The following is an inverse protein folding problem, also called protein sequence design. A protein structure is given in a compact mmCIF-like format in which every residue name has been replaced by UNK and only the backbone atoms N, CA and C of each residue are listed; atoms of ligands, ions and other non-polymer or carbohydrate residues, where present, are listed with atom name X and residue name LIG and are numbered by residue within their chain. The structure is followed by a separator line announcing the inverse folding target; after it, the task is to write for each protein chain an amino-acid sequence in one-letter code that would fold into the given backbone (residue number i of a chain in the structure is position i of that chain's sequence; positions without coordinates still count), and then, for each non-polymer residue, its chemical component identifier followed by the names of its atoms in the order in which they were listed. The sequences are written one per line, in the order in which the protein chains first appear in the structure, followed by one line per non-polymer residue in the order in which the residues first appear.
data_IF_409411634337
#
_entry.id   IF_409411634337
#
_cell.length_a   1.000
_cell.length_b   1.000
_cell.length_c   1.000
_cell.angle_alpha   90.00
_cell.angle_beta   90.00
_cell.angle_gamma   90.00
#
_symmetry.space_group_name_H-M   'P 1'
#
loop_
_entity.id
_entity.type
_entity.pdbx_description
1 polymer ?
#
# COMPACT_ATOMS: atom_id res chain seq x y z
N UNK A 1 27.80 17.75 10.36
CA UNK A 1 27.46 17.46 8.79
C UNK A 1 26.18 16.87 9.12
N UNK A 2 25.05 17.05 8.85
CA UNK A 2 23.76 16.43 8.79
C UNK A 2 23.76 15.67 7.58
N UNK A 3 24.45 14.23 7.50
CA UNK A 3 24.23 13.69 6.31
C UNK A 3 22.35 13.16 6.44
N UNK A 4 21.57 13.90 5.43
CA UNK A 4 20.29 13.49 5.25
C UNK A 4 19.75 12.33 4.57
N UNK A 5 20.13 11.53 4.71
CA UNK A 5 19.88 10.05 3.94
C UNK A 5 18.21 10.48 2.85
N UNK A 6 18.45 11.15 1.90
CA UNK A 6 17.65 10.87 0.76
C UNK A 6 16.62 9.42 1.17
N UNK A 7 15.30 9.65 1.56
CA UNK A 7 14.17 8.35 1.61
C UNK A 7 13.96 7.89 0.28
N UNK A 8 14.51 6.77 -0.29
CA UNK A 8 13.82 6.66 -1.86
C UNK A 8 12.43 5.70 -1.58
N UNK A 9 11.52 6.69 -2.43
CA UNK A 9 10.22 5.69 -2.61
C UNK A 9 10.48 5.23 -3.72
N UNK A 10 10.40 4.22 -4.07
CA UNK A 10 9.43 3.09 -5.19
C UNK A 10 8.27 3.43 -5.58
N UNK A 11 8.24 4.26 -6.80
CA UNK A 11 6.66 3.99 -7.62
C UNK A 11 6.37 2.97 -8.67
N UNK A 12 5.83 2.34 -9.32
CA UNK A 12 5.31 0.88 -9.82
C UNK A 12 4.10 1.29 -10.41
N UNK A 13 4.03 0.93 -11.71
CA UNK A 13 2.82 0.56 -12.03
C UNK A 13 1.86 -0.81 -12.12
N UNK A 14 1.03 -1.62 -11.51
CA UNK A 14 0.55 -2.57 -11.89
C UNK A 14 0.21 -3.39 -13.55
N UNK A 15 0.93 -4.11 -13.65
CA UNK A 15 0.64 -4.30 -15.19
C UNK A 15 -0.96 -4.92 -15.55
N UNK A 16 -1.49 -4.85 -16.45
CA UNK A 16 -3.26 -4.41 -17.01
C UNK A 16 -3.88 -4.17 -15.45
N UNK A 17 -3.21 -2.73 -14.83
CA UNK A 17 -4.37 -2.46 -14.30
C UNK A 17 -5.70 -1.60 -14.73
N UNK A 18 -5.68 -1.16 -15.61
CA UNK A 18 -6.91 -1.00 -16.11
C UNK A 18 -8.08 -1.88 -16.24
N UNK A 19 -8.17 -3.83 -16.00
CA UNK A 19 -8.73 -4.30 -16.16
C UNK A 19 -8.53 -4.72 -14.61
N UNK A 20 -7.29 -4.68 -14.27
CA UNK A 20 -7.15 -5.65 -12.25
C UNK A 20 -7.56 -4.56 -11.63
N UNK A 21 -7.70 -3.71 -11.74
CA UNK A 21 -7.58 -2.26 -10.44
C UNK A 21 -9.42 -2.10 -10.07
N UNK A 22 -10.38 -2.38 -11.49
CA UNK A 22 -11.88 -2.52 -10.86
C UNK A 22 -12.13 -3.76 -10.73
N UNK A 23 -11.43 -5.11 -11.16
CA UNK A 23 -11.57 -6.06 -10.23
C UNK A 23 -11.60 -6.20 -8.46
N UNK A 24 -10.62 -5.64 -8.26
CA UNK A 24 -9.82 -5.69 -7.05
C UNK A 24 -10.82 -4.36 -6.14
N UNK A 25 -11.17 -3.74 -6.99
CA UNK A 25 -12.13 -2.32 -6.08
C UNK A 25 -13.26 -3.17 -5.58
N UNK A 26 -13.83 -4.08 -6.54
CA UNK A 26 -14.99 -4.34 -6.07
C UNK A 26 -14.92 -5.66 -5.42
N UNK A 27 -14.02 -6.54 -5.26
CA UNK A 27 -13.71 -7.80 -3.92
C UNK A 27 -13.27 -6.80 -2.46
N UNK A 28 -12.60 -5.64 -2.54
CA UNK A 28 -12.74 -5.12 -1.74
C UNK A 28 -14.22 -4.27 -0.70
N UNK A 29 -14.84 -3.84 -1.51
CA UNK A 29 -15.82 -3.47 -1.00
C UNK A 29 -17.21 -4.45 -0.99
N UNK A 30 -16.83 -5.60 -1.27
CA UNK A 30 -17.40 -6.86 -1.06
C UNK A 30 -17.39 -7.63 -0.28
N UNK A 31 -16.09 -7.32 0.56
CA UNK A 31 -15.27 -8.14 1.67
C UNK A 31 -14.85 -7.13 2.90
N UNK A 32 -14.70 -6.00 2.93
CA UNK A 32 -14.31 -5.24 3.57
C UNK A 32 -15.15 -4.87 5.05
N UNK A 33 -15.25 -5.37 6.29
CA UNK A 33 -16.13 -5.51 6.99
C UNK A 33 -15.60 -4.69 8.34
N UNK A 34 -14.32 -4.62 8.75
CA UNK A 34 -13.87 -4.18 9.35
C UNK A 34 -13.21 -2.86 9.58
N UNK A 35 -13.75 -1.98 10.28
CA UNK A 35 -13.16 -0.65 10.74
C UNK A 35 -11.67 -0.46 11.28
N UNK A 36 -10.69 0.18 11.06
CA UNK A 36 -9.64 0.42 11.03
C UNK A 36 -8.79 1.78 11.16
N UNK A 37 -8.84 2.97 12.14
CA UNK A 37 -8.80 4.32 12.00
C UNK A 37 -9.41 5.12 10.99
N UNK A 38 -10.34 4.97 10.62
CA UNK A 38 -11.16 5.29 10.05
C UNK A 38 -11.87 5.27 8.51
N UNK A 39 -10.90 3.80 7.93
CA UNK A 39 -11.03 3.09 6.72
C UNK A 39 -11.76 2.26 6.98
N UNK A 40 -12.28 1.09 6.11
CA UNK A 40 -12.95 0.00 6.44
C UNK A 40 -11.92 -0.83 5.51
N UNK A 41 -11.78 -2.38 6.01
CA UNK A 41 -10.56 -3.24 5.73
C UNK A 41 -11.35 -4.29 5.55
N UNK A 42 -10.59 -5.32 4.45
CA UNK A 42 -10.72 -6.53 4.35
C UNK A 42 -9.88 -7.60 5.45
N UNK A 43 -10.59 -9.28 5.84
CA UNK A 43 -9.63 -9.08 6.61
C UNK A 43 -7.87 -9.41 6.45
N UNK A 44 -7.16 -9.68 7.63
CA UNK A 44 -5.43 -9.53 7.18
C UNK A 44 -5.11 -10.80 6.74
N UNK A 45 -4.10 -10.69 5.58
CA UNK A 45 -3.92 -11.85 4.94
C UNK A 45 -4.53 -12.51 3.69
N UNK A 46 -5.45 -10.98 3.19
CA UNK A 46 -6.82 -11.78 2.53
C UNK A 46 -6.61 -12.46 1.02
N UNK A 47 -6.36 -13.54 0.65
CA UNK A 47 -5.54 -14.58 -0.48
C UNK A 47 -5.83 -13.86 -1.64
N UNK A 48 -7.35 -13.22 -1.92
CA UNK A 48 -7.25 -12.96 -3.33
C UNK A 48 -6.36 -12.06 -3.82
N UNK A 49 -5.82 -11.05 -2.63
CA UNK A 49 -4.83 -9.88 -3.11
C UNK A 49 -3.39 -10.37 -3.35
N UNK A 50 -3.40 -11.77 -3.11
CA UNK A 50 -2.03 -12.45 -3.22
C UNK A 50 -0.92 -12.08 -4.81
N UNK A 51 -1.69 -12.06 -5.71
CA UNK A 51 -0.84 -12.03 -6.93
C UNK A 51 -0.38 -10.67 -6.65
N UNK A 52 -0.80 -9.51 -6.25
CA UNK A 52 -0.17 -8.02 -6.34
C UNK A 52 0.77 -8.06 -4.75
N UNK A 53 0.89 -9.16 -3.93
CA UNK A 53 2.37 -8.78 -3.26
C UNK A 53 2.77 -9.42 -3.56
N UNK A 54 2.88 -10.88 -4.66
CA UNK A 54 4.08 -11.73 -5.71
C UNK A 54 4.71 -10.28 -6.61
N UNK A 55 3.92 -9.58 -7.00
CA UNK A 55 4.26 -8.89 -8.32
C UNK A 55 5.81 -8.00 -7.76
N UNK A 56 4.82 -7.69 -6.87
CA UNK A 56 5.58 -6.13 -5.58
C UNK A 56 7.05 -6.86 -4.96
N UNK A 57 6.99 -7.77 -4.67
CA UNK A 57 8.33 -8.63 -4.38
C UNK A 57 8.68 -9.22 -5.27
N UNK A 58 8.84 -9.78 -6.25
CA UNK A 58 9.34 -10.07 -7.32
C UNK A 58 9.99 -8.77 -8.09
N UNK A 59 9.51 -7.41 -8.31
CA UNK A 59 9.85 -5.96 -8.43
C UNK A 59 11.20 -5.82 -7.32
N UNK A 60 11.05 -5.94 -6.10
CA UNK A 60 11.80 -5.56 -4.98
C UNK A 60 13.41 -6.71 -5.33
N UNK A 61 13.01 -7.53 -5.89
CA UNK A 61 14.32 -8.55 -5.25
C UNK A 61 14.99 -8.86 -6.80
N UNK A 62 14.66 -8.41 -7.77
CA UNK A 62 14.80 -7.77 -9.45
C UNK A 62 16.34 -7.14 -8.50
N UNK A 63 16.37 -5.78 -8.00
CA UNK A 63 16.99 -4.88 -7.68
C UNK A 63 18.31 -4.88 -6.58
N UNK A 64 17.79 -6.07 -5.67
CA UNK A 64 18.44 -6.28 -4.72
C UNK A 64 19.56 -7.80 -4.90
N UNK A 65 21.21 -7.58 -4.30
CA UNK A 65 21.75 -8.38 -4.98
C UNK A 65 21.53 -9.70 -3.57
N UNK A 66 20.96 -9.27 -2.74
CA UNK A 66 20.34 -10.50 -1.71
C UNK A 66 19.44 -11.23 -1.71
N UNK A 67 19.67 -12.39 -2.01
CA UNK A 67 19.13 -13.46 -2.41
C UNK A 67 17.88 -13.57 -1.12
N UNK A 68 17.92 -12.94 -0.39
CA UNK A 68 17.08 -13.43 0.77
C UNK A 68 15.33 -13.16 0.65
N UNK A 69 14.52 -13.50 1.45
CA UNK A 69 13.48 -14.26 1.16
C UNK A 69 12.64 -12.74 1.23
N UNK A 70 11.96 -12.16 0.90
CA UNK A 70 11.36 -11.06 1.25
C UNK A 70 9.52 -11.46 1.22
N UNK A 71 9.08 -11.90 2.64
CA UNK A 71 7.93 -12.30 2.56
C UNK A 71 6.85 -11.20 2.99
N UNK A 72 5.63 -10.98 2.70
CA UNK A 72 4.28 -10.87 3.46
C UNK A 72 4.57 -10.54 4.41
N UNK A 73 4.33 -9.74 5.86
CA UNK A 73 3.97 -10.77 7.18
C UNK A 73 2.07 -10.14 6.82
N UNK A 74 1.95 -9.35 6.65
CA UNK A 74 0.09 -9.11 6.34
C UNK A 74 0.26 -8.12 5.13
N UNK A 75 -0.99 -7.95 4.65
CA UNK A 75 -1.81 -7.92 3.09
C UNK A 75 -3.26 -7.90 3.36
N UNK A 76 -3.88 -6.37 2.88
CA UNK A 76 -5.56 -5.89 3.07
C UNK A 76 -5.96 -5.09 1.98
N UNK A 77 -7.05 -5.73 1.94
CA UNK A 77 -7.65 -3.97 1.04
C UNK A 77 -8.37 -3.26 2.16
N UNK A 78 -8.38 -2.08 1.34
CA UNK A 78 -8.90 -0.96 2.20
C UNK A 78 -10.55 -0.08 1.69
N UNK A 79 -11.08 0.41 1.58
CA UNK A 79 -11.62 1.70 1.24
C UNK A 79 -12.12 2.67 2.35
N UNK A 80 -11.78 4.27 1.62
CA UNK A 80 -12.28 5.40 1.92
C UNK A 80 -13.47 6.14 1.59
N UNK A 81 -14.66 5.79 2.40
CA UNK A 81 -15.85 7.14 1.53
C UNK A 81 -15.27 8.23 2.63
N UNK A 82 -16.49 8.89 1.77
CA UNK A 82 -16.49 10.07 2.54
C UNK A 82 -16.17 10.31 3.74
N UNK A 83 -15.55 11.30 3.94
CA UNK A 83 -15.04 11.80 5.30
C UNK A 83 -14.42 10.74 6.12
N UNK A 84 -13.59 9.88 5.89
CA UNK A 84 -13.11 8.58 6.27
C UNK A 84 -11.26 9.37 5.87
N UNK A 85 -10.29 9.23 6.83
CA UNK A 85 -9.27 9.53 7.10
C UNK A 85 -8.43 8.62 7.77
N UNK A 86 -6.96 8.51 7.79
CA UNK A 86 -6.05 7.81 8.84
C UNK A 86 -4.87 8.84 8.93
N UNK A 87 -5.04 7.99 10.72
CA UNK A 87 -3.96 9.59 11.31
C UNK A 87 -2.64 8.93 10.71
N UNK A 88 -1.33 9.75 11.35
CA UNK A 88 0.11 10.07 11.53
C UNK A 88 0.27 8.36 11.86
N UNK A 89 1.13 7.69 11.01
CA UNK A 89 1.46 6.31 11.37
C UNK A 89 2.54 5.69 10.39
N UNK A 90 3.28 4.53 10.88
CA UNK A 90 4.40 3.79 10.18
C UNK A 90 3.90 2.33 10.14
N UNK A 91 5.21 1.39 9.56
CA UNK A 91 4.59 -0.16 9.24
C UNK A 91 5.53 -0.77 10.32
N UNK A 92 6.49 -0.46 11.24
CA UNK A 92 7.19 -0.97 12.15
C UNK A 92 6.82 -1.94 12.67
N UNK A 93 7.31 -3.67 12.64
CA UNK A 93 8.97 -3.44 12.00
C UNK A 93 8.92 -3.96 10.54
N UNK A 94 7.98 -3.59 9.82
CA UNK A 94 7.98 -4.05 8.16
C UNK A 94 9.28 -3.57 7.86
N UNK A 95 9.89 -3.86 7.04
CA UNK A 95 11.25 -3.16 5.88
C UNK A 95 10.55 -2.63 4.79
N UNK A 96 9.59 -2.96 4.09
CA UNK A 96 8.76 -2.21 3.22
C UNK A 96 7.30 -2.24 3.52
N UNK A 97 6.63 -1.49 3.30
CA UNK A 97 4.65 -1.04 3.25
C UNK A 97 4.95 -0.52 1.67
N UNK A 98 4.01 -1.14 0.85
CA UNK A 98 3.59 -0.61 -0.23
C UNK A 98 1.53 -0.29 0.02
N UNK A 99 1.63 0.57 -1.33
CA UNK A 99 -0.35 0.72 -1.09
C UNK A 99 0.07 0.77 -3.00
N UNK A 100 -1.14 0.24 -3.40
CA UNK A 100 -1.94 0.19 -4.60
C UNK A 100 -3.15 0.33 -4.87
N UNK A 101 -2.93 1.64 -5.44
CA UNK A 101 -4.73 2.68 -5.81
C UNK A 101 -5.22 1.86 -6.59
N UNK A 102 -6.21 1.14 -6.20
CA UNK A 102 -7.27 0.83 -7.08
C UNK A 102 -8.57 1.24 -7.57
N UNK A 103 -9.05 1.87 -6.68
CA UNK A 103 -10.11 2.94 -7.07
C UNK A 103 -9.74 4.51 -6.62
N UNK A 104 -9.85 5.39 -7.99
CA UNK A 104 -9.27 6.56 -7.43
C UNK A 104 -10.21 7.98 -7.66
N UNK A 105 -11.95 8.12 -7.45
CA UNK A 105 -12.08 9.34 -7.82
C UNK A 105 -11.98 10.29 -7.52
N UNK A 106 -12.75 11.27 -8.56
CA UNK A 106 -12.32 12.84 -8.10
C UNK A 106 -12.76 13.00 -6.56
N UNK A 107 -11.85 14.13 -5.84
CA UNK A 107 -11.69 14.22 -4.40
C UNK A 107 -10.73 12.76 -3.23
N UNK A 108 -10.31 11.95 -4.10
CA UNK A 108 -9.91 10.90 -3.57
C UNK A 108 -8.73 11.52 -2.58
N UNK A 109 -8.29 11.37 -1.63
CA UNK A 109 -7.01 11.50 -0.47
C UNK A 109 -5.48 11.39 -1.03
N UNK A 110 -4.71 12.18 -0.91
CA UNK A 110 -3.59 11.71 -1.35
C UNK A 110 -2.96 11.04 -0.06
N UNK A 111 -1.75 10.22 -0.33
CA UNK A 111 -0.52 9.45 0.37
C UNK A 111 0.20 11.06 1.18
N UNK A 112 -0.09 11.24 2.28
CA UNK A 112 0.99 12.63 2.66
C UNK A 112 2.07 12.31 3.72
N UNK A 113 3.10 12.79 3.36
CA UNK A 113 4.68 12.71 4.40
C UNK A 113 4.81 13.60 4.78
N UNK A 114 5.95 13.92 5.74
CA UNK A 114 6.35 15.17 6.19
C UNK A 114 6.47 16.17 5.06
N UNK A 115 7.01 16.09 4.37
CA UNK A 115 7.53 16.88 3.51
C UNK A 115 7.30 16.95 1.93
N UNK A 116 6.20 15.60 1.68
CA UNK A 116 5.53 15.81 0.44
C UNK A 116 4.32 14.78 0.09
N UNK A 117 4.17 14.69 -0.77
CA UNK A 117 2.49 14.21 -0.79
C UNK A 117 2.67 13.31 -2.26
N UNK A 118 1.80 12.05 -2.28
CA UNK A 118 1.45 11.39 -3.52
C UNK A 118 0.66 11.06 -3.44
N UNK A 119 0.03 11.98 -5.27
CA UNK A 119 -1.13 11.80 -6.22
C UNK A 119 -1.54 10.47 -6.13
N UNK A 120 -3.17 9.90 -5.96
CA UNK A 120 -3.81 8.62 -5.83
C UNK A 120 -3.56 8.66 -7.48
N UNK A 121 -3.05 7.58 -8.01
CA UNK A 121 -3.57 7.46 -9.43
C UNK A 121 -3.81 5.66 -9.56
N UNK A 122 -5.32 5.22 -10.16
CA UNK A 122 -5.38 3.91 -10.15
C UNK A 122 -4.43 3.34 -11.56
N UNK A 123 -3.76 2.44 -10.26
CA UNK A 123 -2.91 1.10 -11.06
C UNK A 123 -1.66 1.61 -10.45
N UNK A 124 -1.04 2.65 -9.91
CA UNK A 124 0.62 3.25 -9.08
C UNK A 124 0.57 2.29 -8.01
N UNK A 125 1.43 1.88 -7.83
CA UNK A 125 1.91 1.49 -6.52
C UNK A 125 3.16 2.08 -5.92
N UNK A 126 2.94 2.45 -4.61
CA UNK A 126 4.03 3.53 -3.80
C UNK A 126 4.48 2.34 -2.98
N UNK A 127 6.12 1.96 -3.15
CA UNK A 127 6.97 1.37 -1.97
C UNK A 127 7.43 2.17 -1.42
N UNK A 128 7.12 2.40 0.69
CA UNK A 128 8.05 2.99 1.23
C UNK A 128 9.04 2.22 2.14
N UNK A 129 9.65 2.41 2.91
CA UNK A 129 10.25 2.51 3.66
C UNK A 129 9.31 1.81 5.09
N UNK A 130 9.31 0.85 5.58
CA UNK A 130 8.42 0.58 6.69
C UNK A 130 7.98 1.17 8.59
N UNK A 131 9.15 2.21 8.16
CA UNK A 131 9.36 3.23 9.19
C UNK A 131 9.18 5.05 9.25
N UNK A 132 8.84 4.65 7.80
CA UNK A 132 8.36 6.32 7.14
C UNK A 132 7.05 6.52 7.53
N UNK A 133 7.02 7.65 8.10
CA UNK A 133 5.79 8.01 8.54
C UNK A 133 4.71 9.16 7.64
N UNK A 134 3.56 8.69 7.43
CA UNK A 134 2.52 8.79 6.77
C UNK A 134 1.14 9.03 7.04
N UNK A 135 0.10 9.84 6.71
CA UNK A 135 -1.13 9.82 6.72
C UNK A 135 -2.17 10.00 5.54
N UNK A 136 -3.46 9.93 5.84
CA UNK A 136 -4.38 10.18 4.64
C UNK A 136 -5.11 11.24 5.04
N UNK A 137 -5.68 12.18 4.67
CA UNK A 137 -6.22 12.95 4.92
C UNK A 137 -7.39 13.05 4.82
N UNK A 138 -9.14 13.40 5.23
CA UNK A 138 -10.17 13.23 5.12
C UNK A 138 -10.18 13.12 3.38
N UNK A 139 -11.20 11.53 3.19
CA UNK A 139 -11.40 11.69 1.77
C UNK A 139 -12.69 12.51 1.83
N UNK A 140 -12.72 13.09 0.14
CA UNK A 140 -13.73 13.72 -0.45
C UNK A 140 -14.77 13.22 -1.23
N UNK A 141 -14.05 11.83 -1.98
CA UNK A 141 -14.18 11.07 -3.17
C UNK A 141 -14.62 9.54 -2.37
N UNK A 142 -15.74 9.37 -3.32
CA UNK A 142 -16.85 8.43 -2.53
C UNK A 142 -15.80 7.18 -2.95
N UNK A 143 -15.29 6.03 -1.94
CA UNK A 143 -15.02 4.73 -2.00
C UNK A 143 -13.93 4.40 -2.68
N UNK A 144 -12.48 5.85 -2.38
CA UNK A 144 -11.21 5.17 -2.64
C UNK A 144 -10.98 4.35 -1.92
N UNK A 145 -10.02 3.73 -2.76
CA UNK A 145 -9.81 1.94 -2.45
C UNK A 145 -8.44 1.90 -2.77
N UNK A 146 -7.87 1.09 -1.89
CA UNK A 146 -6.72 0.46 -1.73
C UNK A 146 -6.19 -0.53 -1.64
N UNK A 147 -5.28 -1.16 -2.03
CA UNK A 147 -4.39 -2.48 -1.46
C UNK A 147 -3.17 -1.79 -0.85
N UNK A 148 -2.88 -2.46 0.45
CA UNK A 148 -1.74 -2.51 1.23
C UNK A 148 -0.95 -3.77 1.66
N UNK A 149 -0.05 -3.69 1.67
CA UNK A 149 1.14 -4.57 1.99
C UNK A 149 2.12 -4.17 2.55
N UNK A 150 2.53 -5.11 4.03
CA UNK A 150 3.53 -4.90 4.77
C UNK A 150 4.48 -6.09 4.20
N UNK A 151 6.20 -5.71 4.14
CA UNK A 151 7.08 -7.19 3.62
C UNK A 151 8.26 -7.31 4.71
N UNK A 152 9.01 -8.16 4.93
CA UNK A 152 9.99 -8.10 5.49
C UNK A 152 10.86 -9.46 5.33
N UNK A 153 11.57 -9.26 5.73
CA UNK A 153 13.03 -9.75 4.84
C UNK A 153 13.12 -10.86 6.21
N UNK A 154 13.10 -12.21 5.58
CA UNK A 154 13.29 -13.59 6.30
C UNK A 154 15.11 -13.88 6.10
N UNK A 155 15.68 -14.17 7.91
CA UNK A 155 16.63 -14.89 7.70
C UNK A 155 16.64 -16.04 7.31
N UNK A 156 16.97 -16.52 6.23
CA UNK A 156 17.61 -18.06 5.96
C UNK A 156 18.38 -18.66 7.09
N UNK A 157 17.81 -19.61 7.73
CA UNK A 157 18.22 -20.33 8.80
C UNK A 157 18.93 -21.56 8.18
N UNK A 158 19.98 -21.46 8.00
CA UNK A 158 21.50 -22.74 7.60
C UNK A 158 20.94 -24.55 8.26
#
# INVERSE_FOLDING_TARGET
MIVTKKVEIKELFLPNYEYLCPMYHTLILKNASHKDKGAVMTDWMFQPLRPIVDFVIGQLVKDNTYKNKLVATDFFGQYYDVGHHQDWHDHMPAHYSFVLFTNTPKGSSKLCFENFSVEPERGKIVVIPGDMYHHVPENKGEFRSVVVGNLQYRLERE
#
